data_IF_843666755021
#
_entry.id   IF_843666755021
#
_cell.length_a   1.000
_cell.length_b   1.000
_cell.length_c   1.000
_cell.angle_alpha   90.00
_cell.angle_beta   90.00
_cell.angle_gamma   90.00
#
_symmetry.space_group_name_H-M   'P 1'
#
loop_
_entity.id
_entity.type
_entity.pdbx_description
1 polymer ?
#
# COMPACT_ATOMS: atom_id res chain seq x y z
N UNK A 1 -12.41 -36.53 22.82
CA UNK A 1 -11.69 -37.40 23.07
C UNK A 1 -10.63 -36.85 21.75
N UNK A 2 -9.49 -35.65 21.68
CA UNK A 2 -8.12 -36.37 22.37
C UNK A 2 -7.76 -37.36 21.03
N UNK A 3 -6.96 -37.23 19.95
CA UNK A 3 -5.72 -36.82 19.75
C UNK A 3 -5.26 -37.15 18.12
N UNK A 4 -4.24 -35.44 17.68
CA UNK A 4 -3.42 -35.43 18.18
C UNK A 4 -2.34 -35.84 16.67
N UNK A 5 -1.49 -34.31 15.88
CA UNK A 5 -0.94 -34.64 14.71
C UNK A 5 0.23 -34.39 15.49
N UNK A 6 1.15 -34.88 14.71
CA UNK A 6 2.31 -34.84 15.00
C UNK A 6 3.30 -33.96 14.45
N UNK A 7 4.19 -33.29 15.15
CA UNK A 7 4.90 -32.39 15.17
C UNK A 7 6.33 -33.03 14.27
N UNK A 8 6.52 -32.40 12.65
CA UNK A 8 7.67 -32.74 11.98
C UNK A 8 8.20 -31.17 11.37
N UNK A 9 9.22 -30.73 11.84
CA UNK A 9 9.60 -29.58 11.40
C UNK A 9 11.02 -29.68 10.40
N UNK A 10 10.95 -29.20 9.47
CA UNK A 10 12.06 -29.06 8.71
C UNK A 10 12.69 -27.95 8.71
N UNK A 11 13.91 -28.17 9.51
CA UNK A 11 15.02 -26.82 9.48
C UNK A 11 15.70 -26.99 8.42
N UNK A 12 15.30 -26.08 7.84
CA UNK A 12 17.07 -25.66 6.68
C UNK A 12 16.91 -24.26 6.25
N UNK A 13 17.55 -23.14 7.04
CA UNK A 13 17.38 -22.02 6.56
C UNK A 13 18.69 -22.04 5.30
N UNK A 14 18.24 -21.63 4.13
CA UNK A 14 19.34 -21.37 3.05
C UNK A 14 18.71 -19.96 2.52
N UNK A 15 19.33 -19.16 3.33
CA UNK A 15 19.70 -17.76 2.49
C UNK A 15 20.04 -17.98 1.23
N UNK A 16 19.51 -16.94 0.38
CA UNK A 16 20.05 -16.93 -1.35
C UNK A 16 21.43 -16.01 -1.12
N UNK A 17 22.76 -16.76 -1.00
CA UNK A 17 23.91 -16.20 -1.78
C UNK A 17 23.84 -14.80 -2.71
N UNK A 18 24.10 -13.49 -2.02
CA UNK A 18 24.25 -12.56 -2.78
C UNK A 18 26.08 -13.13 -3.87
N UNK A 19 25.79 -12.75 -4.88
CA UNK A 19 26.81 -12.59 -5.71
C UNK A 19 27.64 -11.65 -5.77
N UNK A 20 28.23 -11.58 -4.71
CA UNK A 20 29.93 -10.76 -4.79
C UNK A 20 30.37 -10.28 -6.50
N UNK A 21 30.23 -9.33 -6.81
CA UNK A 21 31.01 -8.76 -7.63
C UNK A 21 32.47 -8.32 -6.87
N UNK A 22 33.55 -9.04 -7.53
CA UNK A 22 34.48 -8.26 -7.25
C UNK A 22 35.35 -7.34 -8.22
N UNK A 23 35.57 -6.19 -7.97
CA UNK A 23 36.27 -5.14 -8.86
C UNK A 23 37.62 -4.38 -8.41
N UNK A 24 38.68 -5.08 -8.58
CA UNK A 24 39.91 -4.87 -8.39
C UNK A 24 40.31 -3.36 -8.48
N UNK A 25 41.01 -2.39 -7.89
CA UNK A 25 41.76 -1.36 -7.94
C UNK A 25 41.08 0.45 -7.98
N UNK A 26 41.48 1.11 -6.49
CA UNK A 26 41.16 2.13 -6.80
C UNK A 26 40.67 3.11 -5.58
N UNK A 27 42.07 3.38 -4.41
CA UNK A 27 41.24 4.12 -3.14
C UNK A 27 41.01 5.51 -3.51
N UNK A 28 39.83 5.52 -2.92
CA UNK A 28 38.99 6.65 -2.43
C UNK A 28 38.56 6.69 -1.44
N UNK A 29 38.46 7.02 -0.36
CA UNK A 29 37.77 6.68 1.27
C UNK A 29 36.39 7.49 0.73
N UNK A 30 35.34 6.16 0.58
CA UNK A 30 33.82 6.93 0.60
C UNK A 30 33.87 6.76 1.94
N UNK A 31 33.82 7.86 2.90
CA UNK A 31 33.43 8.31 3.96
C UNK A 31 31.99 7.83 3.75
N UNK A 32 31.71 6.54 4.67
CA UNK A 32 30.04 6.02 5.07
C UNK A 32 29.19 7.00 5.53
N UNK A 33 29.08 8.03 5.09
CA UNK A 33 27.93 8.65 5.41
C UNK A 33 26.72 7.59 5.57
N UNK A 34 26.40 7.55 7.34
CA UNK A 34 25.62 6.63 7.78
C UNK A 34 24.32 7.30 8.26
N UNK A 35 24.19 8.01 7.18
CA UNK A 35 22.95 9.28 7.49
C UNK A 35 21.96 9.22 6.61
N UNK A 36 22.15 8.43 5.19
CA UNK A 36 21.22 8.42 4.30
C UNK A 36 19.60 7.57 4.62
N UNK A 37 19.77 6.91 5.49
CA UNK A 37 18.94 5.33 6.09
C UNK A 37 17.98 5.98 7.02
N UNK A 38 18.52 6.55 8.19
CA UNK A 38 17.78 7.42 9.37
C UNK A 38 16.93 8.56 8.81
N UNK A 39 17.35 9.08 7.73
CA UNK A 39 16.57 10.54 7.18
C UNK A 39 15.19 10.19 6.29
N UNK A 40 15.76 8.68 5.47
CA UNK A 40 14.52 8.26 5.28
C UNK A 40 13.54 6.99 5.99
N UNK A 41 14.04 6.22 6.59
CA UNK A 41 13.05 5.60 7.77
C UNK A 41 11.99 7.22 8.88
N UNK A 42 13.11 8.38 9.00
CA UNK A 42 12.21 9.59 9.80
C UNK A 42 10.95 10.07 9.00
N UNK A 43 11.41 10.80 7.72
CA UNK A 43 10.86 10.80 6.85
C UNK A 43 9.35 10.01 6.68
N UNK A 44 9.44 8.65 6.57
CA UNK A 44 8.47 7.18 6.52
C UNK A 44 7.50 7.77 7.68
N UNK A 45 8.31 7.27 8.79
CA UNK A 45 7.84 7.75 10.31
C UNK A 45 6.79 9.13 10.32
N UNK A 46 7.90 10.05 9.59
CA UNK A 46 6.26 11.24 10.04
C UNK A 46 5.62 11.51 9.11
N UNK A 47 5.00 10.71 7.67
CA UNK A 47 4.06 10.70 6.83
C UNK A 47 3.34 9.12 7.90
N UNK A 48 3.76 8.36 8.50
CA UNK A 48 2.93 7.21 8.95
C UNK A 48 2.02 7.58 10.66
N UNK A 49 3.06 8.22 11.26
CA UNK A 49 2.63 8.96 12.30
C UNK A 49 1.40 10.04 12.34
N UNK A 50 1.11 10.64 11.10
CA UNK A 50 0.13 11.42 11.05
C UNK A 50 -1.37 11.11 11.35
N UNK A 51 -1.45 11.27 12.28
CA UNK A 51 -2.72 11.01 12.66
C UNK A 51 -4.01 11.39 11.73
N UNK A 52 -5.02 10.35 11.94
CA UNK A 52 -5.82 10.66 11.11
C UNK A 52 -7.24 11.48 12.03
N UNK A 53 -6.91 12.99 10.84
CA UNK A 53 -7.36 14.17 10.72
C UNK A 53 -8.83 14.17 11.09
N UNK A 54 -9.80 14.39 12.46
CA UNK A 54 -11.18 14.10 11.95
C UNK A 54 -12.21 14.67 10.58
N UNK A 55 -13.46 14.53 10.75
CA UNK A 55 -13.87 15.13 9.41
C UNK A 55 -13.76 16.59 9.16
N UNK A 56 -14.05 17.14 10.66
CA UNK A 56 -13.79 18.40 10.40
C UNK A 56 -12.81 19.56 9.99
N UNK A 57 -11.46 18.59 10.94
CA UNK A 57 -10.37 19.20 10.85
C UNK A 57 -9.54 18.92 8.84
N UNK A 58 -10.56 17.85 8.60
CA UNK A 58 -10.06 17.71 7.14
C UNK A 58 -11.10 19.07 5.97
N UNK A 59 -12.42 19.00 6.69
CA UNK A 59 -13.03 20.32 6.01
C UNK A 59 -12.40 21.94 5.91
N UNK A 60 -11.73 21.79 7.12
CA UNK A 60 -10.85 23.18 7.29
C UNK A 60 -9.68 23.16 6.47
N UNK A 61 -9.29 22.20 5.69
CA UNK A 61 -8.22 22.11 4.54
C UNK A 61 -8.22 22.95 3.47
N UNK A 62 -7.43 24.06 3.42
CA UNK A 62 -7.30 25.02 1.69
C UNK A 62 -7.82 24.23 1.16
N UNK A 63 -7.23 23.09 0.78
CA UNK A 63 -7.53 22.44 -0.62
C UNK A 63 -9.05 21.57 -0.49
N UNK A 64 -9.79 21.57 0.34
CA UNK A 64 -10.88 20.53 0.52
C UNK A 64 -11.48 20.70 -0.26
N UNK A 65 -11.82 21.56 -1.60
CA UNK A 65 -12.60 22.31 -2.49
C UNK A 65 -12.35 21.02 -3.33
N UNK A 66 -10.63 21.49 -4.08
CA UNK A 66 -10.14 20.50 -4.80
C UNK A 66 -9.91 18.78 -4.34
N UNK A 67 -10.53 18.89 -3.33
CA UNK A 67 -10.67 16.79 -2.83
C UNK A 67 -12.05 16.72 -3.56
N UNK A 68 -12.80 17.56 -2.92
CA UNK A 68 -14.26 17.06 -3.23
C UNK A 68 -14.02 16.93 -4.58
N UNK A 69 -13.61 18.40 -5.42
CA UNK A 69 -13.75 17.80 -7.04
C UNK A 69 -13.14 16.17 -7.51
N UNK A 70 -11.88 16.14 -6.99
CA UNK A 70 -11.36 14.89 -7.63
C UNK A 70 -12.19 13.76 -7.61
N UNK A 71 -13.08 13.80 -5.70
CA UNK A 71 -13.32 12.64 -5.21
C UNK A 71 -14.98 12.40 -6.52
N UNK A 72 -15.38 13.42 -6.97
CA UNK A 72 -16.55 13.78 -8.09
C UNK A 72 -16.15 12.79 -9.58
N UNK A 73 -15.18 13.74 -10.04
CA UNK A 73 -14.25 13.14 -10.91
C UNK A 73 -14.07 11.85 -10.87
N UNK A 74 -14.03 11.61 -9.58
CA UNK A 74 -13.68 9.44 -9.89
C UNK A 74 -14.70 8.76 -9.59
N UNK A 75 -16.26 9.26 -8.93
CA UNK A 75 -17.26 8.65 -9.38
C UNK A 75 -17.92 8.77 -10.55
N UNK A 76 -18.15 9.75 -11.46
CA UNK A 76 -18.42 9.81 -12.47
C UNK A 76 -17.63 8.92 -13.22
N UNK A 77 -16.44 8.45 -13.12
CA UNK A 77 -15.30 8.31 -14.03
C UNK A 77 -15.29 6.19 -13.82
N UNK A 78 -16.15 5.88 -12.40
CA UNK A 78 -16.27 4.62 -11.95
C UNK A 78 -17.88 4.51 -12.33
N UNK A 79 -18.93 5.19 -12.53
CA UNK A 79 -19.62 5.18 -12.82
C UNK A 79 -20.32 4.68 -14.42
N UNK A 80 -19.28 5.79 -15.16
CA UNK A 80 -19.30 5.43 -16.63
C UNK A 80 -18.48 4.46 -16.92
N UNK A 81 -17.88 3.60 -16.37
CA UNK A 81 -16.87 2.54 -17.17
C UNK A 81 -16.79 1.44 -16.69
N UNK A 82 -17.02 1.57 -15.23
CA UNK A 82 -17.39 -0.02 -14.39
C UNK A 82 -18.67 -0.39 -14.69
N UNK A 83 -18.81 -1.81 -14.64
CA UNK A 83 -20.01 -2.82 -15.00
C UNK A 83 -20.33 -3.50 -14.09
N UNK A 84 -21.49 -3.96 -13.65
CA UNK A 84 -22.14 -4.84 -12.47
C UNK A 84 -21.11 -5.95 -13.06
N UNK A 85 -20.45 -6.72 -11.84
CA UNK A 85 -19.70 -7.82 -11.87
C UNK A 85 -18.37 -7.84 -12.11
N UNK A 86 -17.72 -6.74 -12.57
CA UNK A 86 -16.16 -6.63 -13.33
C UNK A 86 -15.23 -6.86 -11.87
N UNK A 87 -14.00 -7.12 -12.47
CA UNK A 87 -13.22 -7.31 -12.09
C UNK A 87 -11.57 -6.25 -11.26
N UNK A 88 -11.95 -5.59 -10.54
CA UNK A 88 -11.22 -4.04 -10.27
C UNK A 88 -9.47 -4.08 -9.55
N UNK A 89 -8.61 -3.95 -10.77
CA UNK A 89 -7.61 -3.73 -9.75
C UNK A 89 -7.49 -2.12 -9.29
N UNK A 90 -7.57 -1.64 -8.27
CA UNK A 90 -6.96 -0.33 -7.80
C UNK A 90 -5.73 -0.37 -6.97
N UNK A 91 -5.18 0.51 -8.04
CA UNK A 91 -3.55 0.82 -7.56
C UNK A 91 -3.42 2.09 -7.08
N UNK A 92 -2.70 1.93 -5.70
CA UNK A 92 -2.31 3.64 -4.92
C UNK A 92 -3.52 4.09 -4.26
N UNK A 93 -4.88 3.10 -4.24
CA UNK A 93 -5.97 3.66 -3.24
C UNK A 93 -5.53 4.23 -1.80
N UNK A 94 -4.49 3.88 -1.43
CA UNK A 94 -4.02 4.96 0.19
C UNK A 94 -4.64 3.80 1.12
N UNK A 95 -6.02 4.46 1.77
CA UNK A 95 -7.04 3.88 2.95
C UNK A 95 -8.22 3.63 2.21
N UNK A 96 -8.74 3.57 1.33
CA UNK A 96 -9.89 3.11 0.49
C UNK A 96 -10.74 3.97 0.86
N UNK A 97 -10.32 4.91 0.46
CA UNK A 97 -11.29 6.19 0.11
C UNK A 97 -12.46 6.07 -1.05
N UNK A 98 -12.49 5.10 -2.08
CA UNK A 98 -12.55 4.98 -3.69
C UNK A 98 -13.71 3.18 -3.33
N UNK A 99 -13.95 3.24 -1.85
CA UNK A 99 -14.30 1.68 -1.85
C UNK A 99 -16.11 2.15 -1.64
N UNK A 100 -16.57 2.98 -1.22
CA UNK A 100 -18.27 3.13 -1.45
C UNK A 100 -18.54 3.44 -3.17
N UNK A 101 -17.69 3.97 -3.66
CA UNK A 101 -18.16 4.08 -5.01
C UNK A 101 -17.82 2.98 -6.02
N UNK A 102 -17.00 1.84 -5.45
CA UNK A 102 -16.80 0.82 -6.31
C UNK A 102 -18.06 -0.62 -5.39
N UNK A 103 -18.45 -0.15 -4.29
CA UNK A 103 -19.83 -0.92 -3.82
C UNK A 103 -21.04 -0.85 -4.85
N UNK A 104 -20.91 0.66 -4.60
CA UNK A 104 -22.15 1.14 -5.91
C UNK A 104 -22.04 0.97 -7.19
N UNK A 105 -21.20 0.87 -7.83
CA UNK A 105 -21.37 0.03 -8.79
C UNK A 105 -21.35 -1.43 -9.12
N UNK A 106 -21.38 -2.09 -7.91
CA UNK A 106 -21.48 -3.57 -8.09
C UNK A 106 -20.78 -4.39 -8.65
N UNK A 107 -19.45 -3.95 -8.74
CA UNK A 107 -18.26 -4.98 -8.72
C UNK A 107 -18.05 -5.85 -8.36
N UNK A 108 -17.89 -7.53 -8.95
CA UNK A 108 -17.49 -8.75 -8.20
C UNK A 108 -16.79 -8.72 -7.36
N UNK A 109 -15.16 -8.37 -7.96
CA UNK A 109 -14.01 -8.50 -6.96
C UNK A 109 -13.02 -6.80 -7.24
N UNK A 110 -12.92 -6.48 -5.91
CA UNK A 110 -12.01 -5.41 -5.77
C UNK A 110 -10.26 -5.99 -5.43
N UNK A 111 -9.32 -5.84 -5.59
CA UNK A 111 -8.05 -6.23 -5.66
C UNK A 111 -7.61 -5.14 -5.56
N UNK A 112 -7.11 -4.42 -3.84
CA UNK A 112 -6.60 -3.53 -3.34
C UNK A 112 -5.27 -3.96 -2.20
N UNK A 113 -4.55 -3.73 -2.40
CA UNK A 113 -2.86 -3.83 -1.65
C UNK A 113 -2.66 -5.31 -1.52
N UNK A 114 -3.05 -5.82 -2.54
CA UNK A 114 -2.54 -7.51 -2.36
C UNK A 114 -3.12 -8.50 -1.61
N UNK A 115 -4.22 -8.13 -1.09
CA UNK A 115 -5.84 -8.52 -0.67
C UNK A 115 -7.10 -8.51 -1.54
N UNK A 116 -7.22 -9.39 -2.54
CA UNK A 116 -8.77 -9.47 -3.14
C UNK A 116 -9.88 -9.91 -2.35
N UNK A 117 -11.16 -8.85 -2.14
CA UNK A 117 -12.52 -8.60 -1.44
C UNK A 117 -13.31 -8.79 -2.32
N UNK A 118 -13.94 -9.76 -2.66
CA UNK A 118 -15.31 -10.06 -2.97
C UNK A 118 -16.32 -9.05 -2.59
N UNK A 119 -16.73 -8.18 -3.27
CA UNK A 119 -17.89 -7.20 -2.77
C UNK A 119 -19.17 -7.84 -3.56
N UNK A 120 -19.43 -8.61 -4.16
CA UNK A 120 -21.05 -9.46 -4.62
C UNK A 120 -20.81 -10.80 -4.43
#
# INVERSE_FOLDING_TARGET
MKQGYADSTPTSQGQPRRKSRYNPDGDSGFLKDEKPTNLIAQVADYYSARTNKTSEQREASPIIRLKKLNNWIKSVLIQLYARRGDSVLDLACGKGGDLIKWDKAMIGYLCWNLYCRRLS
#
